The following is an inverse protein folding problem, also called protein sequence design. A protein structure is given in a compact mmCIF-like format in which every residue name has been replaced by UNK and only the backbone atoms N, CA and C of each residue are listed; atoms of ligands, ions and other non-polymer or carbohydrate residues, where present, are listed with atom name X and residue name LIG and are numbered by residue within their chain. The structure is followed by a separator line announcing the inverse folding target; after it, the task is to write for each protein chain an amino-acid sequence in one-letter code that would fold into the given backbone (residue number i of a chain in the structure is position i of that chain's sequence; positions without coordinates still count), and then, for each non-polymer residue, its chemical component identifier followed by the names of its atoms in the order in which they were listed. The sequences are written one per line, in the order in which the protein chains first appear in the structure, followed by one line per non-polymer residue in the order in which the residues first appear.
data_IF_267800071532
#
_entry.id   IF_267800071532
#
_cell.length_a   1.000
_cell.length_b   1.000
_cell.length_c   1.000
_cell.angle_alpha   90.00
_cell.angle_beta   90.00
_cell.angle_gamma   90.00
#
_symmetry.space_group_name_H-M   'P 1'
#
loop_
_entity.id
_entity.type
_entity.pdbx_description
1 polymer ?
#
# COMPACT_ATOMS: atom_id res chain seq x y z
N UNK A 1 -5.79 2.08 6.21
CA UNK A 1 -6.15 2.53 6.86
C UNK A 1 -5.83 3.42 8.46
N UNK A 2 -5.87 1.86 9.10
CA UNK A 2 -5.36 2.40 10.92
C UNK A 2 -3.92 3.01 11.15
N UNK A 3 -3.21 2.93 10.12
CA UNK A 3 -1.32 3.59 9.99
C UNK A 3 -1.39 4.42 9.38
N UNK A 4 -1.97 5.47 8.90
CA UNK A 4 -2.60 6.59 8.23
C UNK A 4 -3.02 6.93 8.80
N UNK A 5 -4.09 6.68 9.71
CA UNK A 5 -5.15 8.03 10.88
C UNK A 5 -3.72 8.02 12.00
N UNK A 6 -3.04 6.83 12.18
CA UNK A 6 -2.10 7.60 13.20
C UNK A 6 -1.00 8.11 13.22
N UNK A 7 -0.26 8.04 11.71
CA UNK A 7 0.37 8.93 11.51
C UNK A 7 0.08 10.23 10.86
N UNK A 8 -1.23 10.72 10.91
CA UNK A 8 -1.83 11.97 10.58
C UNK A 8 -2.14 12.36 12.44
N UNK A 9 -2.73 11.62 13.57
CA UNK A 9 -1.98 12.29 14.50
C UNK A 9 -1.03 12.74 15.25
N UNK A 10 -0.25 11.47 14.84
CA UNK A 10 1.55 11.73 15.22
C UNK A 10 1.50 13.22 14.90
N UNK A 11 1.54 13.50 13.12
CA UNK A 11 2.05 14.82 13.00
C UNK A 11 1.23 16.03 13.25
N UNK A 12 0.12 15.96 13.35
CA UNK A 12 -0.54 16.90 13.63
C UNK A 12 -0.06 16.97 15.79
N UNK A 13 -0.31 16.00 16.72
CA UNK A 13 -0.10 16.49 17.70
C UNK A 13 1.74 17.14 18.39
N UNK A 14 2.70 16.89 16.83
CA UNK A 14 3.54 16.87 17.32
C UNK A 14 3.83 19.04 16.15
N UNK A 15 2.68 18.94 15.72
CA UNK A 15 2.44 20.39 15.11
C UNK A 15 3.90 20.60 14.14
N UNK A 16 4.01 19.06 13.04
CA UNK A 16 4.62 19.31 11.72
C UNK A 16 4.55 20.37 11.05
N UNK A 17 5.57 20.75 10.69
CA UNK A 17 5.54 21.65 9.36
C UNK A 17 5.83 21.27 7.75
N UNK A 18 4.52 20.67 7.78
CA UNK A 18 3.82 20.12 6.62
C UNK A 18 2.70 20.15 6.13
N UNK A 19 2.64 20.06 4.65
CA UNK A 19 0.63 19.39 4.22
C UNK A 19 1.06 18.04 3.93
N UNK A 20 0.09 17.81 4.39
CA UNK A 20 -0.33 16.16 4.15
C UNK A 20 -1.51 16.05 4.17
N UNK A 21 -1.90 14.80 3.64
CA UNK A 21 -3.37 14.43 3.12
C UNK A 21 -3.80 13.30 3.81
N UNK A 22 -4.08 12.91 4.59
CA UNK A 22 -4.66 11.08 4.82
C UNK A 22 -5.55 10.62 4.68
N UNK A 23 -5.67 9.90 3.38
CA UNK A 23 -6.72 9.01 2.61
C UNK A 23 -6.77 7.66 3.40
N UNK A 24 -8.56 7.58 4.29
CA UNK A 24 -8.56 5.87 4.48
C UNK A 24 -9.45 5.35 3.40
N UNK A 25 -9.26 4.38 2.80
CA UNK A 25 -10.18 3.22 2.67
C UNK A 25 -11.07 2.59 3.28
N UNK A 26 -12.13 2.88 2.84
CA UNK A 26 -13.29 1.41 4.40
C UNK A 26 -14.06 1.28 3.69
N UNK A 27 -14.06 0.13 3.16
CA UNK A 27 -15.12 -0.96 2.90
C UNK A 27 -15.16 -2.26 3.79
N UNK A 28 -16.15 -2.57 3.31
CA UNK A 28 -16.59 -3.79 3.25
C UNK A 28 -16.68 -4.66 2.13
N UNK A 29 -15.96 -5.98 2.57
CA UNK A 29 -16.07 -7.26 1.56
C UNK A 29 -16.75 -8.33 2.05
N UNK A 30 -18.09 -8.60 1.73
CA UNK A 30 -19.06 -9.52 2.87
C UNK A 30 -19.39 -9.97 1.47
N UNK A 31 -19.75 -11.86 1.46
CA UNK A 31 -20.80 -12.44 1.25
C UNK A 31 -22.25 -11.67 1.03
N UNK A 32 -22.78 -11.56 -0.15
CA UNK A 32 -24.12 -10.64 -0.28
C UNK A 32 -24.17 -10.87 -1.99
N UNK A 33 -25.47 -11.06 -2.44
CA UNK A 33 -26.41 -11.31 -3.44
C UNK A 33 -26.00 -10.11 -4.67
N UNK A 34 -25.42 -8.93 -4.00
CA UNK A 34 -24.91 -7.47 -4.86
C UNK A 34 -23.76 -7.82 -4.94
N UNK A 35 -22.70 -9.04 -4.43
CA UNK A 35 -21.11 -8.83 -4.03
C UNK A 35 -20.41 -8.82 -5.53
N UNK A 36 -19.33 -8.34 -5.70
CA UNK A 36 -18.78 -8.82 -7.02
C UNK A 36 -18.40 -9.81 -7.24
N UNK A 37 -18.47 -10.76 -8.29
CA UNK A 37 -18.43 -12.50 -8.44
C UNK A 37 -17.13 -12.40 -9.45
N UNK A 38 -15.87 -13.81 -9.54
CA UNK A 38 -15.41 -13.71 -10.46
C UNK A 38 -15.63 -13.68 -11.64
N UNK A 39 -15.58 -13.28 -12.73
CA UNK A 39 -15.57 -12.97 -14.15
C UNK A 39 -16.42 -12.00 -14.30
N UNK A 40 -16.45 -11.11 -12.94
CA UNK A 40 -17.47 -9.22 -13.49
C UNK A 40 -15.87 -8.80 -14.18
N UNK A 41 -16.41 -7.47 -14.34
CA UNK A 41 -15.71 -6.83 -14.99
C UNK A 41 -16.19 -5.32 -14.49
N UNK A 42 -15.55 -4.69 -13.78
CA UNK A 42 -15.68 -2.98 -12.81
C UNK A 42 -15.06 -2.34 -14.05
N UNK A 43 -15.63 -1.18 -13.83
CA UNK A 43 -14.52 0.26 -13.96
C UNK A 43 -14.42 1.25 -12.40
N UNK A 44 -12.62 1.23 -12.58
CA UNK A 44 -12.05 1.99 -11.86
C UNK A 44 -12.16 3.51 -11.96
N UNK A 45 -12.07 4.30 -10.98
CA UNK A 45 -12.42 5.80 -10.88
C UNK A 45 -11.46 6.05 -11.99
N UNK A 46 -10.26 6.38 -12.44
CA UNK A 46 -9.33 6.15 -13.91
C UNK A 46 -10.29 6.38 -14.88
N UNK A 47 -11.52 5.47 -14.70
CA UNK A 47 -12.20 4.92 -16.14
C UNK A 47 -11.45 3.42 -16.50
N UNK A 48 -10.33 3.20 -15.97
CA UNK A 48 -9.61 1.73 -16.51
C UNK A 48 -10.80 0.52 -16.12
N UNK A 49 -10.31 -1.08 -16.88
CA UNK A 49 -11.52 -2.07 -16.41
C UNK A 49 -10.63 -2.79 -16.34
N UNK A 50 -11.51 -3.32 -15.10
CA UNK A 50 -10.64 -4.53 -14.02
C UNK A 50 -11.55 -5.58 -14.19
N UNK A 51 -10.84 -6.82 -14.44
CA UNK A 51 -11.49 -8.22 -14.86
C UNK A 51 -11.10 -8.78 -12.93
N UNK A 52 -12.19 -9.16 -12.72
CA UNK A 52 -12.48 -9.77 -11.23
C UNK A 52 -11.89 -11.17 -11.37
N UNK A 53 -11.11 -11.76 -11.02
CA UNK A 53 -10.61 -13.18 -11.00
C UNK A 53 -10.60 -13.74 -9.76
N UNK A 54 -10.39 -13.25 -8.45
CA UNK A 54 -10.19 -13.04 -6.91
C UNK A 54 -10.91 -12.23 -6.29
N UNK A 55 -12.07 -12.47 -5.62
CA UNK A 55 -12.82 -11.26 -4.67
C UNK A 55 -12.27 -10.94 -3.29
N UNK A 56 -11.19 -12.17 -3.08
CA UNK A 56 -9.92 -11.78 -2.39
C UNK A 56 -8.88 -10.73 -2.52
N UNK A 57 -8.56 -10.47 -3.50
CA UNK A 57 -8.05 -9.21 -3.91
C UNK A 57 -9.01 -7.75 -4.34
N UNK A 58 -9.63 -7.73 -3.38
CA UNK A 58 -10.24 -6.32 -3.55
C UNK A 58 -9.56 -5.16 -3.02
N UNK A 59 -8.95 -5.03 -1.88
CA UNK A 59 -8.15 -4.35 -1.53
C UNK A 59 -6.96 -3.58 -2.47
N UNK A 60 -6.44 -4.09 -3.14
CA UNK A 60 -6.09 -3.11 -4.09
C UNK A 60 -6.94 -2.24 -5.79
N UNK A 61 -8.24 -2.66 -5.59
CA UNK A 61 -9.30 -2.10 -5.86
C UNK A 61 -9.09 -0.70 -5.15
N UNK A 62 -9.47 -1.02 -4.29
CA UNK A 62 -9.84 0.12 -2.97
C UNK A 62 -8.75 1.54 -3.32
N UNK A 63 -7.37 1.14 -3.26
CA UNK A 63 -6.30 1.31 -2.90
C UNK A 63 -5.70 2.38 -4.72
N UNK A 64 -6.59 1.32 -5.44
CA UNK A 64 -6.02 2.39 -6.93
C UNK A 64 -6.81 3.28 -7.41
N UNK A 65 -8.19 3.38 -6.80
CA UNK A 65 -9.19 4.58 -6.61
C UNK A 65 -8.94 5.61 -5.90
N UNK A 66 -8.35 5.45 -4.59
CA UNK A 66 -8.12 6.23 -3.22
C UNK A 66 -6.36 6.74 -4.14
N UNK A 67 -5.43 6.24 -4.69
CA UNK A 67 -4.59 6.76 -5.06
C UNK A 67 -4.92 7.66 -6.62
N UNK A 68 -5.70 7.59 -7.20
CA UNK A 68 -6.15 8.09 -8.40
C UNK A 68 -7.26 9.42 -7.70
N UNK A 69 -7.74 9.41 -6.51
CA UNK A 69 -8.26 10.55 -6.21
C UNK A 69 -7.31 11.81 -5.58
N UNK A 70 -6.52 10.86 -5.05
CA UNK A 70 -5.04 11.67 -4.52
C UNK A 70 -4.52 12.35 -5.48
N UNK A 71 -4.33 11.67 -6.45
CA UNK A 71 -2.99 12.88 -7.69
C UNK A 71 -4.44 13.79 -7.92
N UNK A 72 -5.73 13.14 -8.78
CA UNK A 72 -6.52 14.19 -9.15
C UNK A 72 -6.64 15.60 -8.40
N UNK A 73 -7.14 15.63 -7.23
CA UNK A 73 -7.25 16.24 -6.07
C UNK A 73 -6.32 16.76 -5.64
N UNK A 74 -5.61 16.60 -5.31
CA UNK A 74 -4.48 16.98 -4.13
C UNK A 74 -3.12 17.24 -5.15
N UNK A 75 -2.95 16.56 -6.35
CA UNK A 75 -1.57 16.67 -7.03
C UNK A 75 -0.22 16.91 -5.90
N UNK A 76 0.17 15.78 -5.37
CA UNK A 76 0.76 15.71 -4.16
C UNK A 76 2.52 16.10 -4.78
N UNK A 77 3.49 16.12 -4.02
CA UNK A 77 4.59 15.97 -4.70
C UNK A 77 5.18 14.55 -4.13
N UNK A 78 4.42 13.45 -3.32
CA UNK A 78 4.47 12.33 -3.06
C UNK A 78 3.52 11.68 -2.60
N UNK A 79 3.68 10.04 -2.80
CA UNK A 79 2.21 9.38 -2.47
C UNK A 79 3.12 7.75 -1.81
N UNK A 80 2.54 7.84 -0.56
CA UNK A 80 2.94 6.64 0.24
C UNK A 80 1.71 6.14 0.70
N UNK A 81 1.20 4.58 0.14
CA UNK A 81 -0.15 3.86 0.93
C UNK A 81 0.87 2.06 1.32
N UNK A 82 0.05 2.30 2.50
CA UNK A 82 0.16 0.99 3.56
C UNK A 82 -1.01 0.31 3.15
N UNK A 83 -0.91 -0.99 2.85
CA UNK A 83 -2.09 -2.32 3.14
C UNK A 83 -1.61 -3.71 3.54
N UNK A 84 -2.15 -4.23 4.38
CA UNK A 84 -2.04 -5.65 4.89
C UNK A 84 -2.48 -6.29 3.31
N UNK A 85 -1.86 -6.30 2.45
CA UNK A 85 -2.31 -6.53 0.38
C UNK A 85 -2.03 -8.07 0.23
N UNK A 86 -1.12 -8.24 0.58
CA UNK A 86 -0.60 -9.97 -0.27
C UNK A 86 0.05 -10.69 1.07
N UNK A 87 -0.92 -12.11 1.05
CA UNK A 87 -0.44 -12.92 1.88
C UNK A 87 1.40 -13.75 1.39
N UNK A 88 0.80 -13.59 0.00
CA UNK A 88 2.67 -13.64 -0.43
C UNK A 88 3.99 -13.27 0.09
N UNK A 89 4.05 -11.80 0.78
CA UNK A 89 4.50 -10.81 1.60
C UNK A 89 4.58 -11.57 2.54
N UNK A 90 4.12 -12.50 3.16
CA UNK A 90 4.11 -12.70 4.34
C UNK A 90 5.39 -14.26 4.36
N UNK A 91 4.74 -14.95 2.71
CA UNK A 91 5.72 -15.62 2.55
C UNK A 91 7.53 -15.34 2.52
N UNK A 92 7.31 -13.98 1.58
CA UNK A 92 8.62 -13.86 1.17
C UNK A 92 9.49 -13.46 2.34
N UNK A 93 8.72 -12.49 3.37
CA UNK A 93 9.44 -11.88 4.20
C UNK A 93 9.59 -12.53 5.80
N UNK A 94 8.71 -13.36 6.17
CA UNK A 94 8.25 -13.45 7.64
C UNK A 94 7.15 -12.46 7.86
N UNK A 95 7.37 -12.33 9.09
CA UNK A 95 6.45 -11.26 10.07
C UNK A 95 7.26 -10.35 10.38
N UNK A 96 8.63 -10.01 10.28
CA UNK A 96 9.05 -9.05 10.50
C UNK A 96 9.39 -7.76 9.70
N UNK A 97 9.39 -7.98 8.73
CA UNK A 97 9.70 -6.92 7.71
C UNK A 97 8.79 -6.86 6.80
N UNK A 98 7.71 -5.34 6.39
CA UNK A 98 7.24 -5.02 5.42
C UNK A 98 7.67 -4.91 3.87
N UNK A 99 6.98 -5.23 2.71
CA UNK A 99 8.04 -4.51 1.98
C UNK A 99 7.42 -3.92 1.23
N UNK A 100 8.05 -3.01 0.36
CA UNK A 100 8.28 -1.80 -0.38
C UNK A 100 8.72 -1.64 -1.75
N UNK A 101 7.60 -1.27 -2.36
CA UNK A 101 8.19 -1.17 -4.01
C UNK A 101 7.83 0.85 -4.36
N UNK A 102 8.59 0.80 -4.85
CA UNK A 102 8.67 2.35 -4.90
C UNK A 102 8.89 2.39 -6.54
N UNK A 103 8.48 3.65 -7.83
CA UNK A 103 8.77 4.04 -8.87
C UNK A 103 9.80 5.26 -8.67
N UNK A 104 10.23 5.69 -7.22
CA UNK A 104 11.44 6.52 -6.96
C UNK A 104 12.65 6.42 -6.34
N UNK A 105 13.70 6.33 -6.52
CA UNK A 105 15.06 5.58 -5.47
C UNK A 105 15.11 6.64 -4.15
N UNK A 106 14.75 8.00 -4.50
CA UNK A 106 14.88 8.66 -3.22
C UNK A 106 14.45 8.54 -2.23
N UNK A 107 12.50 8.20 -2.71
CA UNK A 107 11.76 8.19 -2.00
C UNK A 107 12.05 6.70 -0.84
N UNK A 108 12.30 5.97 -1.97
CA UNK A 108 13.16 4.54 -1.24
C UNK A 108 14.08 4.43 -0.22
N UNK A 109 15.42 5.00 -0.23
CA UNK A 109 15.74 5.53 0.07
C UNK A 109 15.65 6.19 1.60
N UNK A 110 14.71 7.20 1.41
CA UNK A 110 14.04 7.67 2.65
C UNK A 110 13.61 7.21 3.66
N UNK A 111 12.89 6.19 2.97
CA UNK A 111 12.07 5.35 3.69
C UNK A 111 12.86 4.28 4.29
N UNK A 112 13.86 4.16 3.66
CA UNK A 112 14.94 2.65 4.09
C UNK A 112 15.61 3.31 5.52
N UNK A 113 16.03 4.67 5.28
CA UNK A 113 16.69 5.78 6.20
C UNK A 113 15.67 5.35 7.73
N UNK A 114 14.53 5.79 7.49
CA UNK A 114 13.71 5.84 8.53
C UNK A 114 13.21 4.63 8.86
N UNK A 115 12.98 3.64 8.55
CA UNK A 115 13.03 2.00 8.78
C UNK A 115 14.23 2.07 9.82
N UNK A 116 15.29 2.06 9.41
CA UNK A 116 16.36 2.03 10.19
C UNK A 116 16.60 2.53 11.49
N UNK A 117 16.02 3.93 11.73
CA UNK A 117 15.50 4.88 12.63
C UNK A 117 14.85 4.59 13.85
N UNK A 118 13.64 3.61 13.18
CA UNK A 118 12.47 3.53 13.91
C UNK A 118 12.27 2.15 14.56
N UNK A 119 13.17 1.24 13.77
CA UNK A 119 13.55 -0.37 14.19
C UNK A 119 11.62 -1.06 13.26
N UNK A 120 10.70 -0.07 12.67
CA UNK A 120 10.10 -0.67 11.74
C UNK A 120 10.77 -0.84 10.55
N UNK A 121 11.01 -2.28 10.38
CA UNK A 121 11.68 -2.82 9.31
C UNK A 121 10.89 -2.95 7.96
N UNK A 122 11.80 -2.46 7.42
CA UNK A 122 11.61 -2.29 6.28
C UNK A 122 12.53 -3.66 4.81
N UNK A 123 12.07 -4.08 3.50
CA UNK A 123 12.88 -4.36 2.58
C UNK A 123 12.14 -4.02 1.03
N UNK A 124 12.89 -3.24 0.50
CA UNK A 124 12.42 -2.67 -1.20
C UNK A 124 12.79 -4.67 -1.59
N UNK A 125 11.34 -4.43 -2.36
CA UNK A 125 11.32 -5.64 -3.46
C UNK A 125 11.36 -4.73 -5.05
N UNK A 126 11.53 -5.55 -6.03
CA UNK A 126 11.08 -4.90 -7.57
C UNK A 126 9.87 -4.78 -7.95
N UNK A 127 9.74 -3.68 -9.24
CA UNK A 127 8.98 -3.72 -10.46
C UNK A 127 9.34 -4.13 -11.44
N UNK A 128 9.72 -5.26 -11.47
CA UNK A 128 10.32 -5.64 -13.35
C UNK A 128 9.03 -5.22 -14.48
N UNK A 129 9.11 -4.53 -15.06
CA UNK A 129 8.70 -4.21 -16.37
C UNK A 129 7.93 -5.63 -16.87
N UNK A 130 8.93 -6.99 -17.05
CA UNK A 130 8.42 -8.00 -17.90
C UNK A 130 7.75 -8.80 -17.00
N UNK A 131 7.21 -8.19 -15.71
CA UNK A 131 5.85 -8.72 -14.82
C UNK A 131 4.78 -8.12 -14.82
N UNK A 132 4.59 -6.77 -15.71
CA UNK A 132 3.18 -6.05 -16.12
C UNK A 132 2.27 -7.00 -17.28
N UNK A 133 2.88 -7.33 -17.65
CA UNK A 133 1.82 -8.66 -18.67
C UNK A 133 1.07 -10.08 -17.89
N UNK A 134 1.78 -9.94 -16.65
CA UNK A 134 0.95 -11.11 -15.88
C UNK A 134 -0.30 -10.53 -15.78
N UNK A 135 -0.83 -9.03 -15.83
CA UNK A 135 -2.27 -8.90 -14.76
C UNK A 135 -2.59 -7.90 -16.06
N UNK A 136 -2.18 -8.34 -17.54
CA UNK A 136 -3.18 -8.02 -19.04
C UNK A 136 -4.24 -9.13 -18.60
N UNK A 137 -5.63 -8.64 -18.97
CA UNK A 137 -7.07 -9.58 -19.29
C UNK A 137 -7.19 -9.37 -20.86
N UNK A 138 -7.63 -10.46 -21.67
CA UNK A 138 -8.25 -10.31 -22.91
C UNK A 138 -9.74 -9.46 -22.56
N UNK A 139 -9.89 -9.35 -21.53
CA UNK A 139 -12.00 -8.83 -21.97
C UNK A 139 -12.24 -7.52 -21.29
N UNK A 140 -10.23 -7.00 -20.53
CA UNK A 140 -10.28 -5.82 -19.73
C UNK A 140 -8.70 -4.91 -19.96
N UNK A 141 -8.91 -3.65 -19.65
CA UNK A 141 -8.01 -3.01 -19.60
C UNK A 141 -6.44 -4.13 -18.89
N UNK A 142 -7.20 -4.75 -17.64
CA UNK A 142 -6.52 -5.12 -16.36
C UNK A 142 -7.27 -6.75 -15.94
N UNK A 143 -6.40 -7.75 -15.36
CA UNK A 143 -6.96 -8.47 -14.52
C UNK A 143 -6.65 -8.19 -12.59
N UNK A 144 -7.25 -8.26 -11.82
CA UNK A 144 -6.89 -8.06 -10.48
C UNK A 144 -5.89 -8.89 -9.71
N UNK A 145 -5.52 -9.78 -10.30
CA UNK A 145 -4.77 -10.76 -9.70
C UNK A 145 -3.89 -11.14 -11.05
N UNK A 146 -2.22 -11.59 -10.88
CA UNK A 146 -1.01 -11.99 -11.84
C UNK A 146 -0.79 -13.18 -11.77
N UNK A 147 -1.62 -14.31 -10.98
CA UNK A 147 -1.83 -15.59 -11.01
C UNK A 147 -0.46 -15.85 -9.23
N UNK A 148 0.01 -17.19 -9.17
CA UNK A 148 0.70 -17.41 -7.95
C UNK A 148 1.99 -17.44 -7.65
N UNK A 149 2.76 -16.79 -8.32
CA UNK A 149 3.99 -16.46 -8.85
C UNK A 149 3.79 -14.78 -8.74
N UNK A 150 5.15 -14.43 -7.56
CA UNK A 150 5.56 -12.84 -7.75
C UNK A 150 4.37 -11.99 -7.23
N UNK A 151 3.58 -12.73 -6.32
CA UNK A 151 2.04 -12.43 -5.97
C UNK A 151 2.04 -10.93 -5.34
N UNK A 152 2.82 -10.83 -4.65
CA UNK A 152 3.07 -9.17 -3.85
C UNK A 152 3.48 -8.53 -5.24
N UNK A 153 4.63 -8.56 -6.01
CA UNK A 153 5.12 -7.41 -7.20
C UNK A 153 4.06 -6.90 -8.18
N UNK A 154 3.25 -8.26 -8.40
CA UNK A 154 2.10 -8.14 -9.40
C UNK A 154 0.96 -7.31 -8.85
N UNK A 155 0.65 -7.66 -7.33
CA UNK A 155 -0.20 -6.34 -6.35
C UNK A 155 0.56 -4.89 -6.65
N UNK A 156 1.36 -4.78 -6.51
CA UNK A 156 2.66 -3.52 -6.56
C UNK A 156 2.31 -3.11 -8.21
N UNK A 157 2.53 -3.62 -9.04
CA UNK A 157 2.62 -3.21 -10.47
C UNK A 157 0.57 -3.13 -10.85
N UNK A 158 -0.32 -3.75 -10.45
CA UNK A 158 -1.52 -3.52 -10.65
C UNK A 158 -1.64 -1.60 -9.88
N UNK A 159 -1.35 -1.93 -9.14
CA UNK A 159 -0.83 -0.12 -8.39
C UNK A 159 -0.67 0.76 -9.08
N UNK A 160 0.28 0.58 -9.28
CA UNK A 160 1.50 1.64 -10.20
C UNK A 160 0.75 1.91 -11.73
N UNK A 161 -0.59 1.09 -12.19
CA UNK A 161 -1.09 1.40 -13.62
C UNK A 161 -2.03 2.71 -12.92
N UNK A 162 -2.55 3.09 -11.76
CA UNK A 162 -3.24 3.81 -11.41
C UNK A 162 -2.49 5.03 -10.94
N UNK A 163 -1.21 5.07 -10.95
CA UNK A 163 -0.14 5.99 -10.28
C UNK A 163 0.62 6.57 -11.58
N UNK A 164 0.55 7.90 -12.16
CA UNK A 164 0.93 8.53 -13.05
C UNK A 164 2.81 8.96 -13.12
N UNK A 165 2.88 10.29 -12.68
CA UNK A 165 4.32 10.44 -12.96
C UNK A 165 4.62 10.60 -11.56
N UNK A 166 3.77 11.15 -10.00
CA UNK A 166 4.12 11.08 -8.61
C UNK A 166 5.18 9.85 -8.55
N UNK A 167 6.40 10.05 -7.55
CA UNK A 167 6.74 9.43 -7.38
C UNK A 167 5.73 8.98 -6.03
N UNK A 168 5.88 7.68 -5.88
CA UNK A 168 4.82 6.67 -4.95
C UNK A 168 5.66 5.79 -4.53
N UNK A 169 5.46 5.36 -3.31
CA UNK A 169 5.44 3.58 -2.48
C UNK A 169 4.44 3.07 -2.15
N UNK A 170 4.17 2.01 -2.54
CA UNK A 170 3.54 1.19 -1.80
C UNK A 170 4.24 0.03 -0.51
N UNK A 171 3.42 -0.03 0.74
CA UNK A 171 4.22 -0.87 1.58
C UNK A 171 3.11 -2.05 1.71
N UNK A 172 3.51 -3.03 1.20
CA UNK A 172 2.79 -4.24 1.89
C UNK A 172 2.91 -4.85 3.67
N UNK A 173 2.12 -4.25 4.40
CA UNK A 173 2.19 -4.13 5.85
C UNK A 173 1.77 -5.51 6.12
N UNK A 174 1.34 -6.40 5.21
CA UNK A 174 0.39 -7.80 5.78
C UNK A 174 1.50 -8.69 6.89
N UNK A 175 2.70 -8.98 6.59
CA UNK A 175 3.56 -9.28 7.78
C UNK A 175 3.48 -8.73 9.07
N UNK A 176 3.30 -7.59 9.29
CA UNK A 176 3.85 -6.63 10.75
C UNK A 176 2.53 -5.96 11.51
N UNK A 177 1.57 -6.18 10.70
CA UNK A 177 0.33 -5.19 11.14
C UNK A 177 -0.43 -5.75 12.12
N UNK A 178 -0.12 -7.31 12.09
CA UNK A 178 -0.72 -7.84 13.85
C UNK A 178 0.61 -8.64 14.13
N UNK A 179 0.52 -8.74 15.20
CA UNK A 179 1.35 -9.75 16.16
C UNK A 179 0.21 -10.54 17.21
N UNK A 180 0.48 -11.78 17.42
CA UNK A 180 0.21 -12.70 18.48
C UNK A 180 0.64 -12.38 19.98
N UNK A 181 2.06 -11.96 19.80
CA UNK A 181 3.32 -11.89 20.97
C UNK A 181 3.09 -10.27 21.39
N UNK A 182 3.19 -9.83 22.63
CA UNK A 182 3.97 -8.82 22.93
C UNK A 182 5.04 -8.83 22.69
N UNK A 183 5.76 -7.58 21.56
CA UNK A 183 7.27 -7.46 21.29
C UNK A 183 7.92 -6.11 22.45
N UNK A 184 7.08 -5.28 22.02
CA UNK A 184 7.44 -4.13 23.54
C UNK A 184 6.25 -3.47 24.16
N UNK A 185 6.34 -2.54 25.05
CA UNK A 185 5.70 -2.62 25.74
C UNK A 185 4.57 -1.30 24.52
N UNK A 186 5.24 -1.00 23.42
CA UNK A 186 4.46 -0.06 22.64
C UNK A 186 4.16 -0.96 21.55
N UNK A 187 4.43 -1.95 21.53
CA UNK A 187 3.77 -2.59 20.46
C UNK A 187 3.02 -4.21 21.36
N UNK A 188 1.67 -4.08 21.54
CA UNK A 188 0.85 -4.81 22.79
C UNK A 188 0.17 -5.91 21.25
N UNK A 189 0.24 -7.07 22.41
CA UNK A 189 -0.79 -8.03 21.25
C UNK A 189 -1.80 -7.39 20.16
N UNK A 190 -2.07 -7.97 19.12
CA UNK A 190 -2.79 -7.47 18.08
C UNK A 190 -2.47 -6.53 17.18
N UNK A 191 -3.15 -5.49 16.92
CA UNK A 191 -2.41 -4.39 16.17
C UNK A 191 -1.19 -3.87 15.95
N UNK A 192 -0.37 -3.30 15.67
CA UNK A 192 1.03 -3.11 15.89
C UNK A 192 0.89 -1.84 16.04
N UNK A 193 0.12 -1.07 14.92
CA UNK A 193 0.41 0.60 14.30
C UNK A 193 1.42 0.50 13.71
N UNK A 194 2.06 -0.62 13.10
CA UNK A 194 3.07 -0.23 12.15
C UNK A 194 3.08 0.42 10.85
N UNK A 195 4.08 1.41 10.37
CA UNK A 195 3.90 1.92 9.66
C UNK A 195 3.64 3.77 10.40
N UNK A 196 3.18 4.12 11.58
CA UNK A 196 3.30 5.29 12.04
C UNK A 196 4.52 6.28 12.02
N UNK A 197 5.42 5.36 12.83
CA UNK A 197 6.30 5.63 13.34
C UNK A 197 7.73 6.06 12.20
N UNK A 198 7.28 4.81 11.16
CA UNK A 198 7.99 5.17 9.79
C UNK A 198 7.86 6.40 9.32
N UNK A 199 6.61 6.46 9.21
CA UNK A 199 5.89 7.49 8.47
C UNK A 199 6.49 9.07 8.77
N UNK A 200 5.98 8.77 10.34
CA UNK A 200 6.42 10.19 10.82
C UNK A 200 8.16 10.74 11.28
N UNK A 201 8.59 9.62 11.21
CA UNK A 201 10.69 9.57 10.86
C UNK A 201 10.80 10.16 9.12
N UNK A 202 10.09 9.53 8.16
CA UNK A 202 9.70 10.12 6.82
C UNK A 202 9.75 11.40 6.97
N UNK A 203 8.58 12.12 7.32
CA UNK A 203 8.42 13.04 7.10
C UNK A 203 9.05 14.49 8.01
N UNK A 204 9.71 14.05 8.90
CA UNK A 204 10.56 14.82 10.03
C UNK A 204 11.83 15.23 8.76
N UNK A 205 12.39 13.95 8.61
CA UNK A 205 13.64 13.74 7.50
C UNK A 205 13.90 14.78 6.27
N UNK A 206 12.59 14.56 5.50
CA UNK A 206 12.90 14.80 3.96
C UNK A 206 11.45 15.80 4.03
N UNK A 207 10.74 16.38 4.33
CA UNK A 207 9.18 16.96 3.67
C UNK A 207 8.76 18.04 4.81
N UNK A 208 9.47 18.20 6.32
CA UNK A 208 9.78 19.51 6.88
C UNK A 208 10.67 20.75 6.03
N UNK A 209 10.36 21.33 6.30
CA UNK A 209 11.14 23.19 6.07
C UNK A 209 10.42 24.43 6.89
#
# INVERSE_FOLDING_TARGET
AGAVAGAMVALAGRKAKVNVVGILGLVENMPDGKAQRPGDVVKSMSGQTIEILNTDAEGRLVLADALWYCQQRFKPKVMIDLATLTGAMIIALGLDYAGVFANNDALAEGLAAASKATGENTWRLPLPPQYEKLIDSPIADMKNIGGRGAGSITAALFLQRFVKDTPWAHIDIAPTAWTKEERTPSVPVGATGYGVRLLDQLVADRYEG
#
